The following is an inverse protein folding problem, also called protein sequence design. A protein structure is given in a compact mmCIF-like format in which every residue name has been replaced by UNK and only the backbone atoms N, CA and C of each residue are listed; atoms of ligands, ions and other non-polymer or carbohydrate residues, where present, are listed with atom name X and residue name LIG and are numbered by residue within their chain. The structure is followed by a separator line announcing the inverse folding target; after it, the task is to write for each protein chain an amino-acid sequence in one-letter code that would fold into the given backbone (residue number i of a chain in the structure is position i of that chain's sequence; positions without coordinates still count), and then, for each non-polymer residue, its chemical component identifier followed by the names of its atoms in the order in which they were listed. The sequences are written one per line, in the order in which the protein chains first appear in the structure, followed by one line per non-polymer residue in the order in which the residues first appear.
data_IF_008577650161
#
_entry.id   IF_008577650161
#
_cell.length_a   1.000
_cell.length_b   1.000
_cell.length_c   1.000
_cell.angle_alpha   90.00
_cell.angle_beta   90.00
_cell.angle_gamma   90.00
#
_symmetry.space_group_name_H-M   'P 1'
#
loop_
_entity.id
_entity.type
_entity.pdbx_description
1 polymer ?
#
# COMPACT_ATOMS: atom_id res chain seq x y z
N UNK A 1 5.62 39.07 -11.44
CA UNK A 1 5.69 38.22 -12.71
C UNK A 1 6.49 38.04 -14.19
N UNK A 2 5.30 38.90 -14.71
CA UNK A 2 5.46 39.46 -16.52
C UNK A 2 6.85 39.99 -16.17
N UNK A 3 7.06 41.20 -14.96
CA UNK A 3 8.59 41.88 -15.41
C UNK A 3 9.65 40.76 -15.68
N UNK A 4 9.81 39.83 -14.49
CA UNK A 4 10.82 38.43 -14.48
C UNK A 4 10.77 37.85 -15.54
N UNK A 5 9.56 37.61 -16.05
CA UNK A 5 9.75 36.99 -17.05
C UNK A 5 10.53 37.77 -18.49
N UNK A 6 10.11 39.05 -18.40
CA UNK A 6 10.43 40.22 -19.50
C UNK A 6 11.27 40.65 -19.62
N UNK A 7 12.44 40.61 -18.08
CA UNK A 7 13.71 40.51 -17.68
C UNK A 7 14.31 39.53 -18.25
N UNK A 8 14.03 37.94 -18.07
CA UNK A 8 14.65 37.18 -18.61
C UNK A 8 14.50 37.44 -20.25
N UNK A 9 13.65 37.43 -20.64
CA UNK A 9 13.53 37.23 -22.49
C UNK A 9 14.07 38.64 -22.82
N UNK A 10 14.58 40.06 -22.47
CA UNK A 10 15.12 40.91 -22.73
C UNK A 10 17.07 40.70 -22.20
N UNK A 11 16.93 39.43 -21.28
CA UNK A 11 18.48 39.51 -21.09
C UNK A 11 18.88 38.22 -22.53
N UNK A 12 17.76 38.07 -22.74
CA UNK A 12 18.06 36.65 -24.02
C UNK A 12 17.86 37.22 -25.57
N UNK A 13 17.31 38.09 -25.49
CA UNK A 13 17.08 38.67 -26.76
C UNK A 13 18.02 40.00 -27.05
N UNK A 14 18.75 40.79 -26.09
CA UNK A 14 19.42 41.64 -26.00
C UNK A 14 20.94 41.38 -26.11
N UNK A 15 21.36 40.17 -26.05
CA UNK A 15 22.78 39.81 -25.69
C UNK A 15 23.35 39.25 -26.62
N UNK A 16 23.30 38.45 -27.65
CA UNK A 16 23.95 38.05 -28.45
C UNK A 16 24.88 37.19 -27.89
N UNK A 17 24.47 36.59 -27.07
CA UNK A 17 25.41 36.00 -26.33
C UNK A 17 25.61 34.45 -26.13
N UNK A 18 26.35 33.64 -26.82
CA UNK A 18 26.32 32.24 -27.32
C UNK A 18 25.74 31.29 -26.35
N UNK A 19 25.04 30.65 -26.75
CA UNK A 19 23.17 30.13 -26.59
C UNK A 19 24.00 29.65 -24.89
N UNK A 20 25.42 28.99 -25.18
CA UNK A 20 26.36 28.12 -23.89
C UNK A 20 26.61 29.06 -22.76
N UNK A 21 26.70 29.89 -23.05
CA UNK A 21 27.25 31.22 -21.66
C UNK A 21 25.81 32.04 -21.08
N UNK A 22 24.57 32.18 -21.59
CA UNK A 22 23.40 32.28 -21.01
C UNK A 22 22.54 31.02 -20.94
N UNK A 23 22.67 29.96 -20.60
CA UNK A 23 22.76 28.37 -20.16
C UNK A 23 23.39 28.20 -18.77
N UNK A 24 24.86 28.46 -18.99
CA UNK A 24 25.20 28.39 -17.97
C UNK A 24 24.97 29.96 -16.76
N UNK A 25 24.24 30.91 -16.80
CA UNK A 25 23.87 31.46 -16.19
C UNK A 25 22.87 31.51 -16.05
N UNK A 26 21.85 30.69 -16.75
CA UNK A 26 20.14 30.52 -16.16
C UNK A 26 20.62 29.12 -14.92
N UNK A 27 21.21 28.07 -15.57
CA UNK A 27 21.52 27.09 -14.34
C UNK A 27 22.50 26.93 -13.17
N UNK A 28 23.63 28.39 -13.18
CA UNK A 28 24.35 28.45 -11.79
C UNK A 28 23.69 29.79 -11.60
N UNK A 29 22.37 30.26 -11.57
CA UNK A 29 22.20 31.21 -10.48
C UNK A 29 20.98 30.27 -10.71
N UNK A 30 21.18 30.45 -8.58
CA UNK A 30 19.83 30.26 -8.13
C UNK A 30 18.66 31.11 -8.43
N UNK A 31 17.97 31.19 -9.78
CA UNK A 31 16.91 32.38 -10.36
C UNK A 31 16.11 31.84 -9.49
N UNK A 32 15.71 30.87 -8.19
CA UNK A 32 14.71 30.89 -7.35
C UNK A 32 15.14 31.33 -6.07
N UNK A 33 16.33 31.59 -5.79
CA UNK A 33 17.03 32.59 -4.31
C UNK A 33 16.55 33.78 -5.12
N UNK A 34 16.57 34.53 -6.55
CA UNK A 34 16.43 35.85 -6.39
C UNK A 34 14.81 35.76 -7.04
N UNK A 35 13.98 34.72 -7.17
CA UNK A 35 12.93 35.03 -7.27
C UNK A 35 12.09 34.98 -5.44
N UNK A 36 12.93 34.96 -4.42
CA UNK A 36 12.36 34.60 -3.42
C UNK A 36 11.66 35.65 -2.57
N UNK A 37 10.27 35.36 -2.32
CA UNK A 37 9.09 35.67 -1.39
C UNK A 37 7.64 34.89 -1.85
N UNK A 38 7.16 34.44 -1.57
CA UNK A 38 5.73 34.10 -0.98
C UNK A 38 4.45 33.09 -1.92
N UNK A 39 5.54 32.22 -2.66
CA UNK A 39 4.10 31.26 -3.32
C UNK A 39 4.82 29.90 -3.56
N UNK A 40 3.71 29.06 -3.23
CA UNK A 40 3.60 27.80 -3.69
C UNK A 40 3.65 27.41 -5.18
N UNK A 41 2.75 28.81 -5.95
CA UNK A 41 2.73 28.94 -7.71
C UNK A 41 3.80 28.65 -7.95
N UNK A 42 5.10 29.24 -7.43
CA UNK A 42 6.49 29.60 -8.07
C UNK A 42 7.13 28.05 -8.79
N UNK A 43 7.12 27.37 -7.82
CA UNK A 43 7.46 25.97 -8.87
C UNK A 43 6.50 25.11 -9.73
N UNK A 44 5.48 25.88 -9.38
CA UNK A 44 4.18 25.38 -10.91
C UNK A 44 4.52 26.47 -12.08
N UNK A 45 5.12 27.71 -11.81
CA UNK A 45 5.36 28.37 -12.98
C UNK A 45 6.93 27.64 -13.39
N UNK A 46 7.53 27.58 -12.71
CA UNK A 46 8.89 27.10 -12.90
C UNK A 46 8.72 25.90 -14.22
N UNK A 47 7.94 24.66 -13.49
CA UNK A 47 7.42 24.00 -14.28
C UNK A 47 6.55 24.24 -15.92
N UNK A 48 6.06 24.80 -15.96
CA UNK A 48 5.14 25.50 -16.95
C UNK A 48 6.11 26.15 -18.09
N UNK A 49 6.89 26.66 -17.17
CA UNK A 49 8.16 27.99 -18.44
C UNK A 49 8.74 27.05 -19.46
N UNK A 50 8.22 27.19 -20.69
CA UNK A 50 8.67 26.47 -22.31
C UNK A 50 10.03 26.79 -21.89
N UNK A 51 10.86 27.92 -21.94
CA UNK A 51 12.06 28.45 -22.39
C UNK A 51 12.71 27.68 -21.35
N UNK A 52 12.52 27.42 -20.19
CA UNK A 52 13.11 26.61 -19.37
C UNK A 52 13.00 25.86 -19.61
N UNK A 53 12.43 24.59 -19.85
CA UNK A 53 12.18 23.43 -20.46
C UNK A 53 12.60 22.95 -21.95
N UNK A 54 12.74 23.82 -23.19
CA UNK A 54 13.49 23.93 -23.70
C UNK A 54 15.01 23.61 -23.83
N UNK A 55 15.23 24.39 -23.08
CA UNK A 55 16.46 24.62 -22.68
C UNK A 55 17.32 23.39 -22.16
N UNK A 56 16.72 22.75 -20.90
CA UNK A 56 16.74 22.04 -20.22
C UNK A 56 16.99 20.70 -21.21
N UNK A 57 16.18 20.61 -22.06
CA UNK A 57 15.63 19.41 -23.01
C UNK A 57 17.16 19.47 -24.28
N UNK A 58 16.85 20.92 -24.54
CA UNK A 58 18.34 20.97 -25.57
C UNK A 58 19.12 20.10 -25.18
N UNK A 59 19.94 20.65 -23.56
CA UNK A 59 21.10 20.44 -23.07
C UNK A 59 20.99 18.94 -22.85
N UNK A 60 20.00 17.74 -22.21
CA UNK A 60 19.65 16.75 -22.00
C UNK A 60 20.14 15.88 -23.31
N UNK A 61 19.46 16.46 -24.68
CA UNK A 61 19.59 16.07 -25.63
C UNK A 61 21.17 15.79 -26.26
N UNK A 62 21.91 16.63 -25.91
CA UNK A 62 23.38 17.12 -26.48
C UNK A 62 24.47 16.43 -25.27
N UNK A 63 23.67 15.82 -24.57
CA UNK A 63 24.14 14.97 -23.69
C UNK A 63 24.16 13.50 -23.91
N UNK A 64 22.79 13.25 -24.67
CA UNK A 64 22.21 11.91 -25.13
C UNK A 64 22.91 11.43 -26.28
N UNK A 65 23.43 12.49 -27.16
CA UNK A 65 24.33 12.20 -28.27
C UNK A 65 25.64 11.40 -27.76
N UNK A 66 25.22 10.31 -28.61
CA UNK A 66 26.53 8.94 -28.56
C UNK A 66 27.93 9.74 -28.69
N UNK A 67 27.95 10.51 -29.92
CA UNK A 67 29.19 11.70 -30.19
C UNK A 67 30.17 12.42 -29.11
N UNK A 68 29.12 12.61 -28.11
CA UNK A 68 29.49 13.35 -26.68
C UNK A 68 29.31 12.94 -25.48
N UNK A 69 29.92 11.67 -25.85
CA UNK A 69 30.40 10.59 -24.18
C UNK A 69 30.80 11.28 -22.88
N UNK A 70 31.59 12.42 -23.37
CA UNK A 70 31.66 13.00 -21.98
C UNK A 70 31.14 14.45 -21.75
N UNK A 71 30.05 14.67 -22.29
CA UNK A 71 28.87 15.62 -22.32
C UNK A 71 28.32 15.30 -20.72
N UNK A 72 28.53 16.64 -19.17
CA UNK A 72 27.53 16.29 -18.83
C UNK A 72 27.29 17.29 -17.99
N UNK A 73 25.85 17.57 -17.23
CA UNK A 73 25.63 18.84 -16.92
C UNK A 73 26.54 19.53 -16.10
N UNK A 74 26.05 20.62 -16.26
CA UNK A 74 27.22 21.66 -15.28
C UNK A 74 26.72 21.09 -13.43
N UNK A 75 27.81 21.32 -12.78
CA UNK A 75 27.53 21.49 -11.39
C UNK A 75 26.52 22.13 -11.18
N UNK A 76 25.85 22.35 -10.00
CA UNK A 76 24.73 22.70 -9.44
C UNK A 76 22.95 22.84 -9.97
N UNK A 77 23.68 21.96 -11.40
CA UNK A 77 22.10 22.06 -11.85
C UNK A 77 21.14 21.16 -11.67
N UNK A 78 21.29 20.39 -10.42
CA UNK A 78 20.41 19.59 -10.04
C UNK A 78 20.89 19.43 -8.51
N UNK A 79 21.03 20.45 -7.79
CA UNK A 79 20.79 20.79 -6.21
C UNK A 79 19.75 22.04 -5.86
N UNK A 80 19.28 22.09 -4.45
CA UNK A 80 18.33 22.37 -4.05
C UNK A 80 16.50 22.33 -4.56
N UNK A 81 15.67 23.09 -3.83
CA UNK A 81 14.71 22.92 -5.15
C UNK A 81 14.84 22.99 -6.64
N UNK A 82 15.51 23.69 -6.88
CA UNK A 82 15.66 24.40 -8.34
C UNK A 82 16.56 22.49 -9.29
N UNK A 83 16.87 21.92 -8.50
CA UNK A 83 17.66 20.78 -9.22
C UNK A 83 16.02 19.75 -9.06
N UNK A 84 15.21 19.81 -7.89
CA UNK A 84 14.85 18.92 -8.43
C UNK A 84 13.26 19.26 -9.29
N UNK A 85 13.13 20.37 -9.32
CA UNK A 85 12.63 20.71 -10.67
C UNK A 85 13.17 20.42 -12.29
N UNK A 86 14.64 20.15 -11.95
CA UNK A 86 15.04 20.16 -13.06
C UNK A 86 14.81 18.82 -13.32
N UNK A 87 15.06 18.23 -12.64
CA UNK A 87 14.75 16.83 -12.48
C UNK A 87 13.39 15.96 -13.11
N UNK A 88 11.89 16.97 -12.72
CA UNK A 88 10.94 16.35 -13.09
C UNK A 88 11.19 16.91 -14.34
N UNK A 89 11.35 17.84 -14.81
CA UNK A 89 11.15 18.28 -16.56
C UNK A 89 11.55 17.20 -17.18
N UNK A 90 13.22 16.92 -16.68
CA UNK A 90 13.59 15.63 -17.91
C UNK A 90 12.68 14.66 -17.72
N UNK A 91 12.77 14.27 -17.10
CA UNK A 91 12.06 12.93 -16.47
C UNK A 91 10.15 13.21 -16.96
N UNK A 92 9.88 14.45 -17.05
CA UNK A 92 8.44 14.21 -17.67
C UNK A 92 8.67 14.16 -19.30
N UNK A 93 10.09 14.78 -19.93
CA UNK A 93 10.62 14.85 -21.20
C UNK A 93 10.51 13.24 -21.59
N UNK A 94 11.45 12.67 -20.82
CA UNK A 94 11.60 11.36 -21.00
C UNK A 94 10.56 10.59 -21.09
N UNK A 95 9.81 10.36 -20.45
CA UNK A 95 8.54 9.88 -20.41
C UNK A 95 7.79 10.25 -21.42
N UNK A 96 7.52 11.32 -21.73
CA UNK A 96 6.44 11.53 -23.02
C UNK A 96 7.45 11.02 -24.46
N UNK A 97 8.89 11.54 -24.49
CA UNK A 97 9.40 10.48 -26.00
C UNK A 97 9.43 8.65 -25.73
N UNK A 98 8.86 8.59 -24.49
CA UNK A 98 8.71 6.96 -24.63
C UNK A 98 7.38 6.27 -25.05
N UNK A 99 6.90 7.66 -24.86
CA UNK A 99 5.24 7.07 -25.67
C UNK A 99 4.83 6.65 -24.38
N UNK A 100 5.19 6.44 -23.09
CA UNK A 100 4.80 5.41 -22.05
C UNK A 100 3.53 5.91 -21.48
N UNK A 101 2.41 5.22 -21.18
CA UNK A 101 1.23 5.66 -20.54
C UNK A 101 1.64 5.68 -19.14
N UNK A 102 0.40 5.98 -18.11
CA UNK A 102 0.98 6.10 -16.86
C UNK A 102 0.99 4.62 -16.05
N UNK A 103 0.29 3.39 -16.51
CA UNK A 103 0.62 1.93 -15.89
C UNK A 103 1.93 1.60 -16.66
N UNK A 104 2.47 2.15 -17.71
CA UNK A 104 3.92 1.68 -18.06
C UNK A 104 5.18 2.25 -17.28
N UNK A 105 4.88 3.62 -16.97
CA UNK A 105 5.82 4.01 -16.24
C UNK A 105 5.55 3.77 -14.84
N UNK A 106 4.41 3.09 -13.81
CA UNK A 106 4.28 2.53 -12.59
C UNK A 106 5.19 0.93 -12.69
N UNK A 107 4.87 0.35 -13.57
CA UNK A 107 5.65 -1.40 -14.40
C UNK A 107 6.70 -1.09 -14.42
N UNK A 108 7.50 -0.37 -15.23
CA UNK A 108 8.45 -0.33 -16.19
C UNK A 108 9.57 0.76 -15.90
N UNK A 109 9.35 1.75 -15.04
CA UNK A 109 10.30 2.78 -14.45
C UNK A 109 11.13 2.08 -13.77
N UNK A 110 12.33 2.55 -13.90
CA UNK A 110 13.00 2.19 -12.25
C UNK A 110 14.92 3.32 -12.73
N UNK A 111 15.61 3.55 -11.65
CA UNK A 111 16.57 3.96 -11.53
C UNK A 111 17.82 3.44 -12.90
N UNK A 112 17.87 2.37 -13.18
CA UNK A 112 18.78 2.09 -14.15
C UNK A 112 18.51 2.10 -15.54
N UNK A 113 17.10 2.21 -16.06
CA UNK A 113 16.47 3.22 -17.05
C UNK A 113 17.07 4.30 -17.08
N UNK A 114 16.43 5.64 -16.19
CA UNK A 114 17.20 6.86 -15.78
C UNK A 114 18.41 6.66 -16.27
N UNK A 115 19.13 6.11 -15.32
CA UNK A 115 20.54 6.03 -15.99
C UNK A 115 21.34 5.95 -17.27
N UNK A 116 20.57 4.86 -17.86
CA UNK A 116 20.59 4.78 -19.32
C UNK A 116 20.32 5.89 -20.44
N UNK A 117 19.43 6.91 -19.70
CA UNK A 117 19.05 8.49 -20.44
C UNK A 117 20.07 9.39 -19.61
N UNK A 118 21.33 9.23 -18.82
CA UNK A 118 22.03 10.20 -18.69
C UNK A 118 21.09 10.95 -16.95
N UNK A 119 19.80 10.46 -16.97
CA UNK A 119 19.29 10.91 -15.69
C UNK A 119 19.66 10.72 -14.49
N UNK A 120 20.83 10.10 -14.20
CA UNK A 120 21.77 9.95 -12.62
C UNK A 120 21.38 10.82 -11.17
N UNK A 121 20.76 12.17 -11.73
CA UNK A 121 20.37 13.08 -10.99
C UNK A 121 18.98 12.59 -9.73
N UNK A 122 18.44 11.65 -10.86
CA UNK A 122 17.17 11.38 -10.25
C UNK A 122 16.72 10.45 -8.86
N UNK A 123 18.08 10.00 -8.15
CA UNK A 123 18.09 9.24 -7.30
C UNK A 123 18.59 10.51 -6.07
N UNK A 124 19.57 10.98 -6.44
CA UNK A 124 19.85 12.12 -6.00
C UNK A 124 18.73 13.55 -5.35
N UNK A 125 18.05 13.99 -6.63
CA UNK A 125 17.01 14.80 -5.67
C UNK A 125 15.78 14.00 -5.27
N UNK A 126 16.08 12.70 -5.38
CA UNK A 126 14.83 11.99 -4.97
C UNK A 126 15.13 10.64 -4.72
N UNK A 127 15.52 10.30 -3.27
CA UNK A 127 15.91 9.15 -2.83
C UNK A 127 15.09 8.02 -3.15
N UNK A 128 13.51 8.22 -3.17
CA UNK A 128 12.54 7.50 -3.83
C UNK A 128 12.09 7.69 -5.03
N UNK A 129 12.21 6.64 -6.09
CA UNK A 129 11.90 6.87 -7.72
C UNK A 129 10.00 7.03 -7.34
N UNK A 130 9.53 6.46 -6.14
CA UNK A 130 7.97 7.05 -6.77
C UNK A 130 7.79 8.33 -6.13
N UNK A 131 8.42 8.92 -5.50
CA UNK A 131 8.41 10.63 -5.19
C UNK A 131 8.99 11.40 -6.31
N UNK A 132 9.64 11.23 -6.92
CA UNK A 132 9.71 11.65 -8.56
C UNK A 132 8.68 11.53 -9.43
N UNK A 133 7.95 10.58 -9.80
CA UNK A 133 6.74 10.37 -10.17
C UNK A 133 5.91 10.99 -9.50
N UNK A 134 4.99 11.11 -8.34
CA UNK A 134 4.27 11.63 -7.91
C UNK A 134 4.27 13.21 -8.23
N UNK A 135 5.91 13.69 -8.22
CA UNK A 135 6.07 15.45 -8.69
C UNK A 135 5.73 15.30 -10.20
N UNK A 136 6.73 14.13 -10.97
CA UNK A 136 5.70 14.37 -12.41
C UNK A 136 4.26 14.58 -12.63
N UNK A 137 3.21 13.95 -11.73
CA UNK A 137 1.82 13.60 -12.11
C UNK A 137 0.96 13.89 -10.49
N UNK A 138 1.16 15.24 -10.09
CA UNK A 138 0.71 15.63 -9.29
C UNK A 138 -0.96 15.31 -9.07
N UNK A 139 -1.22 15.54 -9.84
CA UNK A 139 -2.93 15.64 -10.46
C UNK A 139 -3.29 14.43 -10.42
N UNK A 140 -2.66 13.26 -10.33
CA UNK A 140 -3.07 11.52 -10.03
C UNK A 140 -3.64 11.06 -8.90
N UNK A 141 -3.35 11.79 -7.72
CA UNK A 141 -3.12 11.38 -7.01
C UNK A 141 -2.44 9.81 -6.17
N UNK A 142 -1.33 9.66 -7.13
CA UNK A 142 -0.01 8.99 -6.78
C UNK A 142 -0.34 8.26 -5.71
N UNK A 143 -0.44 7.02 -5.14
CA UNK A 143 0.30 6.62 -3.78
C UNK A 143 1.68 5.45 -3.57
N UNK A 144 2.54 5.61 -2.67
CA UNK A 144 3.60 4.88 -2.84
C UNK A 144 3.60 3.74 -3.82
N UNK A 145 2.46 2.58 -2.95
CA UNK A 145 1.94 0.90 -3.19
C UNK A 145 1.24 0.72 -4.43
N UNK A 146 1.24 2.25 -5.60
CA UNK A 146 1.02 1.70 -6.82
C UNK A 146 2.44 1.52 -7.65
N UNK A 147 3.63 1.46 -6.38
CA UNK A 147 4.69 1.44 -7.53
C UNK A 147 5.30 0.18 -7.38
N UNK A 148 5.63 -1.17 -8.50
CA UNK A 148 5.32 -2.56 -8.21
C UNK A 148 7.00 -2.31 -7.37
N UNK A 149 7.96 -1.44 -7.96
CA UNK A 149 8.99 -1.67 -7.19
C UNK A 149 9.56 -0.60 -5.96
N UNK A 150 8.71 -0.12 -5.54
CA UNK A 150 8.95 0.33 -4.02
C UNK A 150 8.78 -1.02 -2.94
N UNK A 151 9.57 -1.72 -2.80
CA UNK A 151 9.12 -2.27 -1.70
C UNK A 151 9.42 -1.66 -0.19
N UNK A 152 10.52 -0.95 -0.18
CA UNK A 152 11.08 -0.24 1.03
C UNK A 152 10.23 0.75 1.82
N UNK A 153 9.01 0.78 1.13
CA UNK A 153 7.95 1.45 1.89
C UNK A 153 7.11 1.01 2.68
N UNK A 154 6.94 -0.23 2.99
CA UNK A 154 6.18 -1.06 4.09
C UNK A 154 6.93 -1.03 5.14
N UNK A 155 7.96 -1.03 4.82
CA UNK A 155 9.41 -1.32 6.85
C UNK A 155 10.14 -0.46 6.43
N UNK A 156 10.64 0.23 7.17
CA UNK A 156 11.79 1.69 7.50
C UNK A 156 13.01 0.75 7.23
N UNK A 157 13.92 1.36 7.28
CA UNK A 157 15.21 0.78 7.36
C UNK A 157 15.90 -0.33 8.59
N UNK A 158 14.89 -0.03 9.88
CA UNK A 158 15.02 -0.97 10.88
C UNK A 158 13.89 -2.04 11.24
N UNK A 159 13.08 -1.92 9.95
CA UNK A 159 12.10 -3.10 9.99
C UNK A 159 10.84 -2.72 10.76
N UNK A 160 10.37 -1.92 11.22
CA UNK A 160 9.32 -0.82 11.79
C UNK A 160 8.63 -0.78 10.48
N UNK A 161 7.48 -1.40 10.80
CA UNK A 161 6.11 -1.15 9.67
C UNK A 161 5.21 -0.34 9.70
N UNK A 162 5.14 0.40 7.96
CA UNK A 162 4.67 1.63 8.29
C UNK A 162 3.43 1.61 8.07
N UNK A 163 2.68 1.64 9.36
CA UNK A 163 1.35 0.99 9.57
C UNK A 163 0.07 1.29 9.08
N UNK A 164 0.42 2.93 9.26
CA UNK A 164 -0.65 3.58 8.09
C UNK A 164 -0.85 3.29 6.33
N UNK A 165 0.28 3.62 6.04
CA UNK A 165 0.23 2.66 4.40
C UNK A 165 -0.23 1.36 4.37
N UNK A 166 0.29 0.72 5.27
CA UNK A 166 -0.35 -0.80 4.84
C UNK A 166 -1.52 -1.06 5.24
N UNK A 167 -2.40 -0.43 6.13
CA UNK A 167 -3.37 -0.55 6.85
C UNK A 167 -4.62 0.92 5.00
N UNK A 168 -3.88 1.63 4.63
CA UNK A 168 -4.28 1.79 3.80
C UNK A 168 -4.49 1.50 2.14
N UNK A 169 -3.66 0.78 1.98
CA UNK A 169 -3.27 -0.28 0.67
C UNK A 169 -3.82 -1.45 0.75
N UNK A 170 -4.09 -2.25 1.88
CA UNK A 170 -5.33 -3.19 2.30
C UNK A 170 -6.71 -2.50 1.91
N UNK A 171 -7.11 -1.59 3.09
CA UNK A 171 -8.17 -1.03 2.50
C UNK A 171 -8.81 -0.43 1.32
N UNK A 172 -8.04 -0.01 0.17
CA UNK A 172 -8.33 0.42 -0.84
C UNK A 172 -7.90 -0.78 -1.73
N UNK A 173 -7.85 -1.71 -1.83
CA UNK A 173 -7.61 -3.20 -2.14
C UNK A 173 -9.08 -4.42 -1.97
N UNK A 174 -9.54 -4.01 -0.78
CA UNK A 174 -10.80 -4.61 -0.24
C UNK A 174 -12.22 -3.88 -1.00
N UNK A 175 -11.82 -2.12 -1.60
CA UNK A 175 -12.09 -1.49 -1.62
C UNK A 175 -12.79 -2.10 -3.35
N UNK A 176 -11.87 -1.86 -4.00
CA UNK A 176 -11.67 -2.77 -5.65
C UNK A 176 -13.04 -3.79 -5.60
N UNK A 177 -13.20 -5.04 -4.57
CA UNK A 177 -13.95 -5.81 -4.46
C UNK A 177 -15.50 -5.62 -4.16
N UNK A 178 -15.56 -4.76 -3.92
CA UNK A 178 -17.11 -3.57 -2.92
C UNK A 178 -17.58 -3.05 -3.97
N UNK A 179 -16.62 -2.36 -4.84
CA UNK A 179 -17.31 -1.54 -5.54
C UNK A 179 -18.72 -2.11 -6.58
N UNK A 180 -19.69 -1.23 -6.18
CA UNK A 180 -21.00 -1.90 -6.87
C UNK A 180 -21.41 -2.06 -8.15
N UNK A 181 -20.52 -0.87 -8.76
CA UNK A 181 -20.15 -0.77 -10.62
C UNK A 181 -19.46 -1.84 -11.39
N UNK A 182 -18.09 -2.72 -9.90
CA UNK A 182 -16.93 -3.64 -10.66
C UNK A 182 -17.83 -4.84 -10.91
N UNK A 183 -16.97 -5.95 -11.37
CA UNK A 183 -17.17 -7.32 -11.33
C UNK A 183 -17.39 -8.09 -10.33
N UNK A 184 -17.32 -7.21 -9.41
CA UNK A 184 -16.88 -7.82 -7.77
C UNK A 184 -18.23 -7.48 -6.91
N UNK A 185 -18.77 -7.84 -6.62
CA UNK A 185 -20.04 -7.25 -5.54
C UNK A 185 -20.39 -8.34 -4.03
N UNK A 186 -18.86 -8.30 -3.65
CA UNK A 186 -18.61 -8.40 -1.83
C UNK A 186 -18.94 -7.48 -0.81
N UNK A 187 -19.88 -7.79 0.28
CA UNK A 187 -19.89 -7.37 1.03
C UNK A 187 -19.02 -7.37 1.98
N UNK A 188 -18.64 -5.52 3.08
CA UNK A 188 -17.68 -6.38 4.25
C UNK A 188 -18.16 -6.79 5.38
N UNK A 189 -19.30 -7.42 5.43
CA UNK A 189 -20.22 -7.75 6.58
C UNK A 189 -19.61 -9.43 6.89
N UNK A 190 -19.11 -9.72 4.83
CA UNK A 190 -19.08 -10.89 4.97
C UNK A 190 -17.39 -11.14 4.21
N UNK A 191 -16.24 -10.33 4.72
CA UNK A 191 -15.31 -10.37 4.44
C UNK A 191 -14.53 -11.55 4.58
N UNK A 192 -14.23 -11.88 6.52
CA UNK A 192 -14.01 -13.64 6.62
C UNK A 192 -14.35 -14.89 5.59
N UNK A 193 -15.32 -14.52 4.56
CA UNK A 193 -16.10 -15.65 3.74
C UNK A 193 -15.16 -15.70 2.77
N UNK A 194 -14.68 -14.53 1.76
CA UNK A 194 -14.50 -14.57 0.42
C UNK A 194 -13.20 -14.18 0.38
N UNK A 195 -12.36 -13.45 1.34
CA UNK A 195 -10.97 -12.82 1.08
C UNK A 195 -10.36 -14.13 1.41
N UNK A 196 -8.57 -14.46 0.74
CA UNK A 196 -8.44 -15.41 0.32
C UNK A 196 -6.62 -15.17 0.11
N UNK A 197 -5.99 -15.47 0.31
CA UNK A 197 -4.49 -15.42 0.17
C UNK A 197 -4.05 -15.23 -1.32
N UNK A 198 -4.93 -16.04 -2.37
CA UNK A 198 -4.48 -16.15 -3.65
C UNK A 198 -5.25 -14.55 -4.55
N UNK A 199 -6.15 -13.50 -3.40
CA UNK A 199 -6.48 -12.63 -3.96
C UNK A 199 -5.40 -11.21 -4.08
N UNK A 200 -4.61 -11.76 -2.85
CA UNK A 200 -3.41 -10.52 -2.63
C UNK A 200 -2.46 -10.39 -4.05
N UNK A 201 -2.24 -11.78 -4.74
CA UNK A 201 -1.47 -11.90 -5.83
C UNK A 201 -2.19 -11.31 -7.20
N UNK A 202 -3.22 -11.19 -6.99
CA UNK A 202 -4.05 -10.51 -8.50
C UNK A 202 -3.59 -9.43 -8.09
N UNK A 203 -3.42 -8.72 -9.95
CA UNK A 203 -3.19 -7.15 -9.93
C UNK A 203 -4.43 -6.16 -9.93
N UNK A 204 -4.96 -5.89 -8.51
CA UNK A 204 -6.49 -5.60 -8.44
C UNK A 204 -6.01 -4.06 -8.20
N UNK A 205 -5.16 -3.71 -7.93
CA UNK A 205 -4.80 -2.18 -7.38
C UNK A 205 -4.67 -1.24 -8.85
N UNK A 206 -4.76 0.18 -9.11
CA UNK A 206 -4.74 0.45 -10.22
C UNK A 206 -3.11 -0.10 -10.54
N UNK A 207 -3.26 0.21 -11.94
CA UNK A 207 -1.91 0.20 -12.92
C UNK A 207 -1.11 -1.41 -12.64
N UNK A 208 -2.56 -2.19 -12.91
CA UNK A 208 -2.08 -4.05 -12.18
C UNK A 208 -1.06 -4.16 -11.09
N UNK A 209 -1.19 -3.44 -10.03
CA UNK A 209 -0.20 -3.77 -8.62
C UNK A 209 -0.60 -4.53 -7.78
N UNK A 210 -0.18 -5.54 -7.24
CA UNK A 210 -0.91 -6.68 -6.38
C UNK A 210 0.23 -6.46 -4.81
N UNK A 211 -0.77 -7.00 -3.80
CA UNK A 211 -0.32 -6.94 -2.76
C UNK A 211 0.70 -8.01 -1.78
N UNK A 212 1.00 -8.98 -2.65
CA UNK A 212 1.64 -10.33 -2.47
C UNK A 212 2.95 -10.22 -1.58
N UNK A 213 3.57 -9.14 -2.09
CA UNK A 213 4.92 -8.31 -1.45
C UNK A 213 4.50 -8.08 -0.13
N UNK A 214 3.83 -7.01 -0.08
CA UNK A 214 3.46 -6.52 1.48
C UNK A 214 3.00 -7.67 2.37
N UNK A 215 2.17 -8.89 1.83
CA UNK A 215 1.75 -9.46 3.05
C UNK A 215 3.29 -10.47 3.27
N UNK A 216 3.89 -10.63 2.25
CA UNK A 216 4.81 -11.58 2.76
C UNK A 216 6.11 -10.79 3.71
N UNK A 217 6.10 -9.62 3.65
CA UNK A 217 7.13 -8.97 4.41
C UNK A 217 6.50 -8.36 5.85
N UNK A 218 5.26 -8.44 5.73
CA UNK A 218 4.51 -7.45 6.71
C UNK A 218 3.48 -8.08 7.52
N UNK A 219 2.94 -9.93 6.85
CA UNK A 219 2.15 -11.00 7.53
C UNK A 219 2.33 -11.85 7.06
N UNK A 220 3.59 -12.46 7.10
CA UNK A 220 4.87 -13.91 6.74
C UNK A 220 3.44 -14.58 6.09
N UNK A 221 3.15 -14.23 4.85
CA UNK A 221 1.84 -14.32 4.14
C UNK A 221 0.33 -14.65 4.69
N UNK A 222 0.27 -14.33 5.58
CA UNK A 222 -1.09 -14.24 6.22
C UNK A 222 -2.12 -13.37 6.03
N UNK A 223 -2.92 -14.16 4.84
CA UNK A 223 -3.79 -12.35 4.46
C UNK A 223 -5.09 -12.48 6.01
N UNK A 224 -5.30 -13.55 6.43
CA UNK A 224 -5.88 -13.31 8.11
C UNK A 224 -5.64 -11.90 9.31
N UNK A 225 -4.13 -12.24 9.15
CA UNK A 225 -3.37 -11.33 9.82
C UNK A 225 -3.50 -10.03 9.78
N UNK A 226 -3.07 -10.08 8.05
CA UNK A 226 -3.36 -8.36 6.98
C UNK A 226 -5.10 -8.06 7.26
N UNK A 227 -5.88 -8.69 7.09
CA UNK A 227 -7.34 -7.91 7.64
C UNK A 227 -7.27 -7.66 8.76
N UNK A 228 -7.51 -8.58 10.07
CA UNK A 228 -7.57 -8.23 10.96
C UNK A 228 -6.86 -6.57 11.84
N UNK A 229 -5.88 -6.66 11.31
CA UNK A 229 -4.67 -5.33 10.92
C UNK A 229 -5.27 -4.22 10.63
N UNK A 230 -5.54 -4.45 9.43
CA UNK A 230 -6.67 -3.26 8.64
C UNK A 230 -7.80 -3.20 8.85
N UNK A 231 -8.62 -4.15 9.34
CA UNK A 231 -10.03 -3.79 9.98
C UNK A 231 -10.11 -4.13 11.79
N UNK A 232 -9.27 -3.51 12.43
CA UNK A 232 -9.20 -3.72 13.99
C UNK A 232 -10.81 -3.29 14.24
N UNK A 233 -11.59 -2.54 13.99
CA UNK A 233 -13.46 -2.23 14.38
C UNK A 233 -14.57 -3.34 14.08
N UNK A 234 -13.53 -4.28 13.38
CA UNK A 234 -14.57 -5.46 12.66
C UNK A 234 -14.51 -6.73 14.15
N UNK A 235 -13.43 -6.36 15.01
CA UNK A 235 -12.84 -6.99 15.86
C UNK A 235 -13.17 -8.41 15.21
N UNK A 236 -12.50 -8.91 14.31
CA UNK A 236 -12.06 -10.23 13.67
C UNK A 236 -11.62 -11.34 14.54
N UNK A 237 -11.77 -12.16 14.26
CA UNK A 237 -11.34 -13.47 15.45
C UNK A 237 -10.44 -14.20 13.69
N UNK A 238 -9.53 -15.05 13.87
CA UNK A 238 -9.04 -15.95 13.09
C UNK A 238 -10.29 -16.89 12.79
N UNK A 239 -10.93 -17.89 13.61
CA UNK A 239 -11.82 -18.73 13.38
C UNK A 239 -12.61 -18.12 12.78
N UNK A 240 -13.46 -17.00 12.22
CA UNK A 240 -14.12 -16.49 11.50
C UNK A 240 -13.90 -16.61 9.83
N UNK A 241 -12.76 -16.78 9.66
CA UNK A 241 -12.23 -16.85 8.03
C UNK A 241 -12.47 -18.30 7.64
N UNK A 242 -12.69 -18.44 6.13
CA UNK A 242 -13.15 -19.99 5.82
C UNK A 242 -11.60 -21.04 6.10
N UNK A 243 -10.57 -20.31 6.02
CA UNK A 243 -9.81 -21.19 6.26
C UNK A 243 -8.78 -20.77 7.46
N UNK A 244 -8.79 -21.50 8.51
CA UNK A 244 -7.50 -20.64 9.35
C UNK A 244 -6.23 -20.80 9.32
N UNK A 245 -5.38 -20.17 9.89
CA UNK A 245 -4.36 -20.55 9.76
C UNK A 245 -3.70 -21.36 9.79
N UNK A 246 -2.25 -22.35 9.39
CA UNK A 246 -2.13 -23.48 9.38
C UNK A 246 -1.79 -23.90 11.30
N UNK A 247 -2.00 -25.36 12.05
CA UNK A 247 -1.72 -25.51 13.33
C UNK A 247 -2.70 -24.48 14.50
N UNK A 248 -3.77 -23.93 13.71
CA UNK A 248 -4.27 -23.43 14.48
C UNK A 248 -5.13 -23.99 15.82
N UNK A 249 -5.66 -24.91 15.41
CA UNK A 249 -6.33 -26.58 15.93
C UNK A 249 -5.08 -27.30 16.48
N UNK A 250 -4.08 -26.70 16.98
CA UNK A 250 -3.50 -27.71 17.11
C UNK A 250 -2.58 -27.06 18.90
N UNK A 251 -2.19 -28.43 19.58
CA UNK A 251 -1.86 -28.57 20.91
C UNK A 251 -2.54 -27.71 21.64
N UNK A 252 -1.79 -26.94 22.65
CA UNK A 252 -2.35 -26.79 24.12
C UNK A 252 -3.12 -24.86 23.40
N UNK A 253 -2.28 -24.25 22.55
CA UNK A 253 -3.18 -22.98 22.22
C UNK A 253 -4.40 -23.38 20.92
N UNK A 254 -4.48 -24.76 20.35
CA UNK A 254 -5.66 -25.15 19.89
C UNK A 254 -6.73 -25.27 20.78
N UNK A 255 -6.32 -25.59 21.92
CA UNK A 255 -7.32 -26.03 23.02
C UNK A 255 -7.54 -24.81 23.58
N UNK A 256 -6.98 -23.89 23.82
CA UNK A 256 -7.50 -22.02 23.96
C UNK A 256 -8.45 -21.70 22.90
N UNK A 257 -7.76 -21.46 21.85
CA UNK A 257 -8.57 -21.29 20.49
C UNK A 257 -10.04 -21.98 20.90
N UNK A 258 -10.17 -23.26 20.74
CA UNK A 258 -11.27 -24.14 21.29
C UNK A 258 -12.44 -23.61 22.20
N UNK A 259 -11.35 -22.96 23.21
CA UNK A 259 -12.22 -22.64 24.73
C UNK A 259 -13.07 -21.32 24.24
N UNK A 260 -11.84 -20.76 23.67
CA UNK A 260 -12.13 -19.20 23.40
C UNK A 260 -13.90 -19.18 22.83
N UNK A 261 -13.89 -19.92 21.26
CA UNK A 261 -14.51 -19.93 20.38
C UNK A 261 -15.76 -20.74 20.97
N UNK A 262 -16.12 -21.76 22.04
CA UNK A 262 -17.02 -22.20 22.53
C UNK A 262 -17.42 -21.39 23.79
N UNK A 263 -17.00 -20.26 24.16
CA UNK A 263 -17.47 -18.96 25.27
C UNK A 263 -18.31 -18.40 24.22
N UNK A 264 -17.55 -17.90 22.99
CA UNK A 264 -18.89 -17.11 21.89
C UNK A 264 -19.86 -17.68 21.74
N UNK A 265 -19.74 -18.92 21.27
CA UNK A 265 -20.92 -19.93 20.99
C UNK A 265 -21.95 -19.72 22.06
N UNK A 266 -21.72 -20.47 23.31
CA UNK A 266 -22.42 -19.93 24.21
C UNK A 266 -23.24 -18.93 24.80
N UNK A 267 -22.61 -17.98 24.26
CA UNK A 267 -23.04 -16.45 24.31
C UNK A 267 -24.22 -16.37 23.30
N UNK A 268 -23.96 -16.45 21.96
CA UNK A 268 -24.72 -16.35 20.83
C UNK A 268 -26.21 -17.06 21.13
N UNK A 269 -25.87 -18.72 21.73
CA UNK A 269 -27.27 -19.13 22.22
C UNK A 269 -27.54 -18.92 22.80
N UNK A 270 -27.15 -18.69 24.30
CA UNK A 270 -27.99 -17.99 25.71
C UNK A 270 -28.76 -16.61 25.74
N UNK A 271 -27.74 -15.89 24.56
CA UNK A 271 -28.33 -14.47 24.45
C UNK A 271 -29.82 -14.32 24.70
N UNK A 272 -30.75 -13.75 25.46
CA UNK A 272 -32.22 -13.57 25.84
C UNK A 272 -32.66 -12.48 24.33
N UNK A 273 -32.19 -11.69 23.77
CA UNK A 273 -31.84 -10.97 22.87
C UNK A 273 -31.78 -11.39 21.23
N UNK A 274 -31.10 -12.74 21.17
CA UNK A 274 -30.49 -13.23 20.21
C UNK A 274 -31.69 -13.92 19.54
N UNK A 275 -31.22 -14.79 19.33
CA UNK A 275 -32.51 -16.24 18.12
C UNK A 275 -33.05 -17.15 18.12
N UNK A 276 -31.88 -17.64 19.10
CA UNK A 276 -31.88 -18.74 19.67
C UNK A 276 -32.53 -18.49 21.55
N UNK A 277 -32.16 -17.89 21.78
CA UNK A 277 -32.06 -18.48 23.43
C UNK A 277 -32.81 -19.68 24.48
N UNK A 278 -31.40 -20.26 24.27
CA UNK A 278 -31.64 -21.49 25.06
C UNK A 278 -30.70 -21.08 26.22
N UNK A 279 -31.35 -22.11 27.03
CA UNK A 279 -30.87 -22.70 28.30
C UNK A 279 -30.02 -23.37 28.34
N UNK A 280 -28.51 -23.78 29.48
CA UNK A 280 -27.70 -24.73 29.33
C UNK A 280 -28.15 -25.95 29.02
N UNK A 281 -28.77 -26.37 29.51
CA UNK A 281 -29.43 -27.35 29.29
C UNK A 281 -30.03 -28.35 27.92
N UNK A 282 -31.10 -27.52 27.28
CA UNK A 282 -31.38 -27.62 25.86
C UNK A 282 -30.04 -27.67 25.17
N UNK A 283 -29.10 -26.58 25.11
CA UNK A 283 -27.75 -26.68 24.62
C UNK A 283 -26.81 -27.60 24.51
N UNK A 284 -27.13 -28.74 25.76
CA UNK A 284 -26.36 -29.79 25.96
C UNK A 284 -27.39 -30.96 24.97
N UNK A 285 -28.31 -30.88 24.78
CA UNK A 285 -28.96 -31.92 24.34
C UNK A 285 -29.57 -31.40 23.05
N UNK A 286 -29.76 -30.46 22.54
CA UNK A 286 -29.26 -30.39 20.71
C UNK A 286 -28.04 -30.35 19.92
N UNK A 287 -26.37 -30.39 21.47
CA UNK A 287 -25.31 -30.54 20.74
C UNK A 287 -24.69 -31.67 20.02
N UNK A 288 -25.33 -32.21 18.64
CA UNK A 288 -24.48 -33.32 18.30
C UNK A 288 -23.44 -33.02 17.49
N UNK A 289 -22.78 -33.80 16.90
CA UNK A 289 -22.17 -33.94 15.63
C UNK A 289 -22.48 -33.44 14.44
N UNK A 290 -23.84 -33.39 14.12
CA UNK A 290 -24.34 -32.32 12.98
C UNK A 290 -24.80 -30.63 13.01
N UNK A 291 -24.74 -30.57 14.85
CA UNK A 291 -24.77 -29.43 14.83
C UNK A 291 -23.54 -28.70 14.85
N UNK A 292 -22.16 -28.99 15.39
CA UNK A 292 -20.58 -28.11 14.51
C UNK A 292 -20.82 -28.35 12.82
N UNK A 293 -21.52 -28.91 12.35
CA UNK A 293 -21.53 -28.54 11.21
C UNK A 293 -22.15 -27.23 10.40
N UNK A 294 -23.01 -27.04 11.70
CA UNK A 294 -24.42 -25.85 11.29
C UNK A 294 -23.35 -24.55 11.39
N UNK A 295 -23.53 -23.34 10.82
CA UNK A 295 -22.92 -21.92 10.63
C UNK A 295 -23.62 -21.30 11.57
N UNK A 296 -23.42 -21.66 12.80
CA UNK A 296 -23.66 -21.03 14.24
C UNK A 296 -23.02 -20.05 14.60
N UNK A 297 -21.50 -19.59 14.03
CA UNK A 297 -21.24 -18.32 14.28
C UNK A 297 -21.10 -17.28 13.37
N UNK A 298 -20.69 -15.68 13.68
CA UNK A 298 -20.44 -15.05 12.91
C UNK A 298 -20.17 -15.43 11.61
N UNK A 299 -20.45 -14.69 10.51
CA UNK A 299 -19.86 -14.88 9.01
C UNK A 299 -20.10 -16.33 8.26
N UNK A 300 -21.60 -17.27 9.10
CA UNK A 300 -22.15 -17.98 8.37
C UNK A 300 -20.30 -19.40 8.86
N UNK A 301 -19.99 -19.07 9.66
CA UNK A 301 -18.46 -19.80 10.11
C UNK A 301 -19.60 -21.44 11.24
N UNK A 302 -18.72 -22.69 10.75
CA UNK A 302 -18.93 -23.87 11.71
C UNK A 302 -18.13 -24.42 12.40
N UNK A 303 -17.93 -24.95 13.15
CA UNK A 303 -16.77 -25.38 13.92
C UNK A 303 -16.43 -26.83 13.49
N UNK A 304 -16.54 -27.74 12.81
CA UNK A 304 -16.10 -28.94 12.27
C UNK A 304 -14.96 -28.88 12.14
N UNK A 305 -14.11 -28.27 11.70
CA UNK A 305 -12.59 -28.40 12.00
C UNK A 305 -11.95 -28.27 12.93
N UNK A 306 -12.57 -27.31 14.00
CA UNK A 306 -12.38 -27.04 15.45
C UNK A 306 -12.59 -29.05 16.29
N UNK A 307 -13.80 -28.98 15.77
CA UNK A 307 -14.30 -30.36 16.34
C UNK A 307 -13.36 -32.09 15.80
N UNK A 308 -13.06 -31.86 14.65
CA UNK A 308 -11.94 -32.86 14.26
C UNK A 308 -10.91 -33.23 14.58
N UNK A 309 -10.24 -31.46 14.84
CA UNK A 309 -8.26 -31.84 15.43
C UNK A 309 -8.46 -31.82 16.70
N UNK A 310 -9.10 -31.49 17.58
CA UNK A 310 -8.99 -31.00 18.83
C UNK A 310 -9.85 -32.23 19.29
N UNK A 311 -10.79 -32.55 19.37
CA UNK A 311 -11.85 -33.56 19.64
C UNK A 311 -11.91 -34.76 19.33
N UNK A 312 -11.55 -35.25 18.17
CA UNK A 312 -11.57 -36.50 17.59
C UNK A 312 -13.02 -36.75 17.10
N UNK A 313 -14.03 -35.65 17.18
CA UNK A 313 -15.26 -35.49 16.42
C UNK A 313 -16.17 -35.83 17.76
N UNK A 314 -15.54 -36.18 18.80
CA UNK A 314 -16.37 -35.90 20.15
C UNK A 314 -17.50 -34.77 20.27
N UNK A 315 -18.63 -35.01 20.20
CA UNK A 315 -19.88 -33.56 19.85
C UNK A 315 -20.03 -33.28 21.21
N UNK A 316 -19.31 -33.67 23.02
CA UNK A 316 -19.94 -33.46 23.99
C UNK A 316 -18.18 -32.78 24.69
N UNK A 317 -17.31 -32.76 24.10
CA UNK A 317 -16.15 -32.73 24.79
C UNK A 317 -15.34 -31.13 25.21
N UNK A 318 -15.96 -30.72 23.74
CA UNK A 318 -15.89 -29.06 23.77
C UNK A 318 -16.86 -28.02 25.37
N UNK A 319 -17.64 -29.21 25.30
CA UNK A 319 -18.19 -28.79 26.59
C UNK A 319 -17.79 -28.80 28.00
N UNK A 320 -17.30 -29.86 28.22
CA UNK A 320 -16.19 -30.54 29.09
C UNK A 320 -15.19 -29.30 29.60
N UNK A 321 -14.71 -28.84 28.54
CA UNK A 321 -13.49 -28.42 28.70
C UNK A 321 -14.10 -26.63 29.10
N UNK A 322 -15.23 -26.25 29.51
CA UNK A 322 -16.15 -25.11 30.01
C UNK A 322 -16.03 -25.37 31.14
N UNK A 323 -16.68 -26.14 31.03
CA UNK A 323 -17.11 -26.62 33.05
C UNK A 323 -16.01 -27.06 33.76
N UNK A 324 -14.88 -27.91 33.46
CA UNK A 324 -13.45 -28.03 34.29
C UNK A 324 -13.03 -26.93 34.65
N UNK A 325 -13.14 -25.63 33.82
CA UNK A 325 -12.63 -24.59 33.63
C UNK A 325 -12.54 -22.96 35.02
N UNK A 326 -14.55 -23.54 35.16
CA UNK A 326 -15.13 -22.97 36.13
C UNK A 326 -14.58 -23.00 37.40
N UNK A 327 -14.51 -24.19 37.75
CA UNK A 327 -14.41 -25.42 39.24
C UNK A 327 -12.78 -24.91 39.55
N UNK A 328 -11.91 -25.14 38.45
CA UNK A 328 -10.20 -24.41 38.67
C UNK A 328 -10.29 -22.80 39.00
N UNK A 329 -11.32 -21.89 38.19
CA UNK A 329 -11.61 -20.54 39.09
C UNK A 329 -12.14 -20.42 40.12
N UNK A 330 -12.97 -21.00 40.76
CA UNK A 330 -13.28 -21.05 41.97
C UNK A 330 -12.21 -22.13 42.95
N UNK A 331 -11.51 -22.59 42.43
CA UNK A 331 -10.41 -23.42 43.80
C UNK A 331 -9.49 -22.31 44.15
N UNK A 332 -9.30 -21.33 42.70
CA UNK A 332 -8.23 -20.24 43.10
C UNK A 332 -8.75 -19.14 43.89
N UNK A 333 -9.73 -19.02 43.80
CA UNK A 333 -10.46 -17.59 44.76
C UNK A 333 -11.02 -18.24 46.16
N UNK A 334 -10.66 -19.61 46.56
CA UNK A 334 -10.66 -20.03 47.58
C UNK A 334 -9.58 -20.36 48.49
#
# INVERSE_FOLDING_TARGET
MKENVKLLEEILFYNKISSDKIIRILLRNDILSKIKRKSSDLNREYQKNELIKNVLVGIHNEILDENNKRKTFAPGTFQGIQGKLNCIILTKNFIKNKKWSLAEVMNNLNYRILYKYKLRCSKTCFKHLYKLIKECYPNENLKPYYFKKATHIWVDKYGHKNNELIKDAIREFIEVFMNQKGQYKYKLKNLPCWINYKMFREPMLPYGVNLSYMLGICFKNSHIKAIMFAYPELNLKPYYFSNVPNKYWSGKKGLENAREVMVELMDILTNPKGSYNLSKEEILQIFKFKTYSKPLLPYRKNLRGMLQTIFNNSPSAPFKILINNQNQKIEKLK
#
